data_IF_691142874944
#
_entry.id   IF_691142874944
#
_cell.length_a   1.000
_cell.length_b   1.000
_cell.length_c   1.000
_cell.angle_alpha   90.00
_cell.angle_beta   90.00
_cell.angle_gamma   90.00
#
_symmetry.space_group_name_H-M   'P 1'
#
loop_
_entity.id
_entity.type
_entity.pdbx_description
1 polymer ?
#
# COMPACT_ATOMS: atom_id res chain seq x y z
N UNK A 1 22.22 -23.69 -6.05
CA UNK A 1 21.15 -23.23 -4.95
C UNK A 1 19.48 -22.99 -5.12
N UNK A 2 18.27 -23.69 -4.94
CA UNK A 2 17.44 -23.58 -5.22
C UNK A 2 17.04 -21.79 -5.40
N UNK A 3 16.05 -21.84 -6.49
CA UNK A 3 15.75 -19.79 -6.01
C UNK A 3 14.50 -19.83 -5.15
N UNK A 4 14.66 -18.88 -4.27
CA UNK A 4 13.87 -18.36 -3.01
C UNK A 4 12.04 -18.12 -3.98
N UNK A 5 11.30 -18.49 -3.03
CA UNK A 5 9.41 -17.81 -3.43
C UNK A 5 9.71 -16.18 -3.87
N UNK A 6 10.55 -15.43 -3.22
CA UNK A 6 10.48 -14.06 -3.30
C UNK A 6 11.11 -14.17 -4.87
N UNK A 7 12.35 -14.29 -5.20
CA UNK A 7 12.79 -14.66 -6.37
C UNK A 7 11.66 -14.91 -7.23
N UNK A 8 11.19 -15.95 -7.15
CA UNK A 8 10.36 -16.49 -8.12
C UNK A 8 9.02 -15.54 -8.16
N UNK A 9 8.54 -14.98 -7.28
CA UNK A 9 7.41 -14.29 -7.24
C UNK A 9 7.99 -12.63 -8.42
N UNK A 10 8.87 -12.56 -7.80
CA UNK A 10 9.93 -11.05 -9.04
C UNK A 10 10.05 -11.71 -10.43
N UNK A 11 10.41 -13.00 -10.32
CA UNK A 11 10.43 -13.41 -12.15
C UNK A 11 9.29 -13.52 -13.03
N UNK A 12 8.34 -14.07 -11.74
CA UNK A 12 6.83 -14.05 -12.51
C UNK A 12 6.67 -13.10 -12.84
N UNK A 13 6.41 -11.65 -12.11
CA UNK A 13 6.20 -10.28 -12.40
C UNK A 13 6.68 -10.10 -13.29
N UNK A 14 8.15 -9.93 -13.64
CA UNK A 14 9.08 -9.44 -14.76
C UNK A 14 8.28 -9.90 -15.95
N UNK A 15 8.02 -11.22 -16.31
CA UNK A 15 7.70 -12.23 -17.26
C UNK A 15 6.00 -11.84 -17.46
N UNK A 16 5.32 -11.33 -16.25
CA UNK A 16 3.89 -10.90 -16.91
C UNK A 16 4.08 -9.18 -17.16
N UNK A 17 4.61 -8.34 -17.07
CA UNK A 17 5.21 -7.32 -17.51
C UNK A 17 5.12 -7.53 -19.36
N UNK A 18 6.17 -8.30 -19.14
CA UNK A 18 6.60 -8.62 -20.66
C UNK A 18 5.20 -9.15 -21.56
N UNK A 19 4.67 -10.35 -20.96
CA UNK A 19 3.44 -10.74 -21.90
C UNK A 19 2.37 -9.82 -21.94
N UNK A 20 2.27 -9.08 -21.62
CA UNK A 20 1.50 -7.49 -21.35
C UNK A 20 2.42 -6.40 -22.37
N UNK A 21 3.36 -6.58 -22.55
CA UNK A 21 3.98 -5.70 -23.77
C UNK A 21 4.49 -4.43 -22.82
N UNK A 22 4.52 -3.74 -21.05
CA UNK A 22 4.56 -3.35 -20.46
C UNK A 22 6.26 -2.90 -20.11
N UNK A 23 6.88 -4.37 -20.13
CA UNK A 23 8.17 -4.43 -19.56
C UNK A 23 9.08 -3.16 -20.76
N UNK A 24 9.92 -2.32 -19.81
CA UNK A 24 11.09 -1.34 -20.45
C UNK A 24 12.27 -1.65 -20.28
N UNK A 25 13.12 -1.69 -21.25
CA UNK A 25 14.68 -2.14 -21.48
C UNK A 25 15.51 -0.69 -21.30
N UNK A 26 16.82 -0.53 -20.38
CA UNK A 26 17.26 0.34 -20.50
C UNK A 26 17.73 1.26 -19.24
N UNK A 27 18.10 1.90 -18.43
CA UNK A 27 17.96 2.93 -17.83
C UNK A 27 16.74 4.30 -17.47
N UNK A 28 16.03 3.92 -16.60
CA UNK A 28 14.62 4.37 -16.85
C UNK A 28 13.67 4.17 -17.54
N UNK A 29 13.88 2.91 -18.48
CA UNK A 29 12.85 2.62 -19.81
C UNK A 29 13.49 3.19 -20.99
N UNK A 30 14.50 4.06 -21.09
CA UNK A 30 15.06 4.78 -22.14
C UNK A 30 15.45 3.69 -23.21
N UNK A 31 15.63 2.41 -23.28
CA UNK A 31 15.37 1.09 -24.32
C UNK A 31 14.42 0.90 -25.01
N UNK A 32 13.04 1.78 -24.60
CA UNK A 32 12.19 1.38 -24.92
C UNK A 32 11.14 -0.45 -24.63
N UNK A 33 10.22 -0.61 -25.33
CA UNK A 33 9.40 -1.79 -25.01
C UNK A 33 10.53 -3.28 -25.03
N UNK A 34 10.07 -4.09 -23.71
CA UNK A 34 11.08 -5.39 -24.43
C UNK A 34 10.96 -5.90 -25.47
N UNK A 35 11.62 -6.42 -26.79
CA UNK A 35 11.09 -6.82 -27.66
C UNK A 35 11.05 -8.78 -28.06
N UNK A 36 12.47 -9.18 -27.24
CA UNK A 36 12.17 -10.73 -26.93
C UNK A 36 12.17 -11.39 -25.65
N UNK A 37 12.06 -12.50 -25.06
CA UNK A 37 11.64 -13.44 -24.42
C UNK A 37 12.85 -13.47 -23.61
N UNK A 38 14.07 -13.49 -24.45
CA UNK A 38 14.82 -13.64 -24.51
C UNK A 38 15.80 -12.70 -23.11
N UNK A 39 15.51 -11.66 -23.59
CA UNK A 39 15.97 -10.13 -22.69
C UNK A 39 15.19 -9.99 -21.56
N UNK A 40 13.51 -10.49 -21.86
CA UNK A 40 12.71 -10.46 -20.63
C UNK A 40 13.16 -11.33 -19.59
N UNK A 41 13.94 -12.42 -19.64
CA UNK A 41 14.52 -13.16 -18.87
C UNK A 41 15.63 -12.86 -18.22
N UNK A 42 16.31 -12.16 -18.95
CA UNK A 42 17.87 -11.63 -18.31
C UNK A 42 17.38 -10.61 -17.66
N UNK A 43 15.97 -9.73 -17.75
CA UNK A 43 15.39 -8.89 -16.88
C UNK A 43 15.52 -9.45 -15.90
N UNK A 44 14.40 -10.24 -15.62
CA UNK A 44 14.01 -11.41 -14.54
C UNK A 44 14.77 -11.28 -13.67
N UNK A 45 15.96 -12.16 -14.05
CA UNK A 45 17.23 -12.73 -13.14
C UNK A 45 17.79 -11.81 -12.95
N UNK A 46 18.29 -10.55 -13.50
CA UNK A 46 18.70 -9.36 -13.00
C UNK A 46 17.91 -8.85 -11.53
N UNK A 47 16.44 -8.65 -11.83
CA UNK A 47 15.84 -7.72 -10.76
C UNK A 47 15.43 -8.96 -9.94
N UNK A 48 15.32 -10.24 -9.78
CA UNK A 48 15.24 -11.04 -8.82
C UNK A 48 16.67 -11.24 -8.31
N UNK A 49 17.88 -10.74 -8.80
CA UNK A 49 19.13 -10.99 -8.41
C UNK A 49 19.55 -12.29 -8.22
N UNK A 50 19.13 -13.48 -9.01
CA UNK A 50 19.48 -14.47 -9.44
C UNK A 50 20.48 -14.94 -10.40
N UNK A 51 20.84 -13.63 -11.22
CA UNK A 51 21.57 -13.34 -12.47
C UNK A 51 23.16 -13.91 -11.81
N UNK A 52 23.68 -15.46 -12.93
CA UNK A 52 24.98 -15.47 -13.16
C UNK A 52 26.26 -15.24 -13.18
N UNK A 53 25.77 -14.10 -14.40
CA UNK A 53 26.85 -12.92 -14.43
C UNK A 53 27.22 -11.73 -13.56
N UNK A 54 26.62 -12.03 -12.38
CA UNK A 54 27.05 -10.40 -11.29
C UNK A 54 27.06 -11.37 -10.40
N UNK A 55 27.97 -10.84 -9.38
CA UNK A 55 28.67 -11.05 -8.07
C UNK A 55 27.78 -11.14 -7.13
N UNK A 56 27.56 -11.85 -6.32
CA UNK A 56 26.68 -11.84 -4.82
C UNK A 56 26.20 -10.38 -4.24
N UNK A 57 27.03 -10.17 -4.35
CA UNK A 57 27.06 -8.81 -3.48
C UNK A 57 26.11 -7.80 -4.42
N UNK A 58 26.44 -7.47 -6.04
CA UNK A 58 25.39 -6.87 -6.84
C UNK A 58 23.92 -7.45 -7.16
N UNK A 59 23.93 -8.69 -6.95
CA UNK A 59 22.82 -9.52 -7.14
C UNK A 59 21.88 -9.28 -5.78
N UNK A 60 22.57 -9.24 -4.20
CA UNK A 60 21.71 -8.89 -3.43
C UNK A 60 21.30 -7.08 -3.35
N UNK A 61 22.10 -6.50 -4.40
CA UNK A 61 21.89 -4.73 -4.13
C UNK A 61 20.51 -5.05 -5.33
N UNK A 62 20.54 -5.60 -6.06
CA UNK A 62 19.81 -5.08 -7.37
C UNK A 62 17.97 -6.11 -7.09
N UNK A 63 18.15 -6.84 -5.79
CA UNK A 63 16.72 -7.65 -5.23
C UNK A 63 16.59 -6.58 -4.26
N UNK A 64 17.34 -5.85 -3.30
CA UNK A 64 17.04 -4.79 -2.63
C UNK A 64 16.37 -3.48 -3.23
N UNK A 65 17.04 -3.24 -4.53
CA UNK A 65 16.33 -1.75 -5.35
C UNK A 65 14.96 -2.91 -6.21
N UNK A 66 14.42 -3.52 -6.11
CA UNK A 66 13.60 -4.31 -7.02
C UNK A 66 12.56 -4.33 -5.65
N UNK A 67 12.90 -5.17 -4.86
CA UNK A 67 11.68 -4.90 -2.94
C UNK A 67 11.46 -4.01 -3.14
N UNK A 68 12.40 -2.50 -3.46
CA UNK A 68 12.06 -1.15 -2.75
C UNK A 68 10.98 -0.22 -3.58
N UNK A 69 11.25 -0.67 -5.33
CA UNK A 69 10.69 -0.17 -6.10
C UNK A 69 9.38 -1.18 -6.15
N UNK A 70 8.96 -2.15 -6.09
CA UNK A 70 7.79 -2.73 -6.03
C UNK A 70 6.38 -2.23 -4.10
N UNK A 71 7.59 -2.19 -3.24
CA UNK A 71 7.29 -1.42 -2.21
C UNK A 71 6.37 -0.33 -2.39
N UNK A 72 7.03 0.41 -3.50
CA UNK A 72 6.40 1.89 -3.76
C UNK A 72 5.51 2.26 -4.92
N UNK A 73 5.43 0.97 -5.29
CA UNK A 73 3.83 0.79 -6.18
C UNK A 73 4.44 0.99 -7.84
N UNK A 74 5.64 1.08 -7.97
CA UNK A 74 6.62 1.81 -9.51
C UNK A 74 7.01 0.68 -10.25
N UNK A 75 6.36 -0.72 -10.07
CA UNK A 75 6.34 -1.65 -11.46
C UNK A 75 5.20 -1.50 -12.67
N UNK A 76 5.97 -1.78 -13.25
CA UNK A 76 4.76 -1.58 -14.97
C UNK A 76 3.42 -2.13 -14.15
N UNK A 77 3.59 -3.43 -14.28
CA UNK A 77 2.28 -3.91 -13.51
C UNK A 77 0.76 -3.31 -12.72
N UNK A 78 1.98 -2.26 -11.17
CA UNK A 78 1.74 -1.62 -10.33
C UNK A 78 0.87 -0.38 -10.86
N UNK A 79 1.14 0.60 -11.90
CA UNK A 79 1.21 1.86 -12.79
C UNK A 79 0.14 1.20 -13.75
N UNK A 80 0.14 0.12 -14.37
CA UNK A 80 -1.18 -0.28 -15.62
C UNK A 80 -2.35 -1.26 -14.70
N UNK A 81 -2.05 -2.13 -13.54
CA UNK A 81 -3.30 -2.47 -12.94
C UNK A 81 -3.93 -1.84 -11.75
N UNK A 82 -3.08 -1.23 -11.01
CA UNK A 82 -3.29 -0.20 -9.64
C UNK A 82 -2.30 -1.36 -9.00
N UNK A 83 -1.98 -0.17 -8.06
CA UNK A 83 -1.03 -0.86 -6.50
C UNK A 83 -1.72 -1.87 -5.65
N UNK A 84 -2.62 -2.10 -6.00
CA UNK A 84 -3.56 -2.86 -4.71
C UNK A 84 -3.05 -4.44 -4.76
N UNK A 85 -2.04 -4.82 -5.69
CA UNK A 85 -2.19 -6.75 -6.34
C UNK A 85 -0.87 -7.03 -5.68
N UNK A 86 0.12 -6.14 -5.31
CA UNK A 86 1.41 -6.89 -5.77
C UNK A 86 2.31 -5.44 -4.30
N UNK A 87 2.26 -5.98 -3.10
CA UNK A 87 3.29 -5.56 -1.96
C UNK A 87 2.91 -3.96 -1.76
N UNK A 88 2.12 -2.82 -2.74
CA UNK A 88 2.15 -1.50 -2.16
C UNK A 88 1.02 -1.40 -1.38
N UNK A 89 0.63 -2.46 -0.43
CA UNK A 89 -0.07 -2.00 0.94
C UNK A 89 0.38 -0.79 1.75
N UNK A 90 1.29 -0.33 1.43
CA UNK A 90 1.84 0.93 2.43
C UNK A 90 1.23 2.23 1.89
N UNK A 91 0.73 2.51 0.24
CA UNK A 91 0.25 3.70 -0.31
C UNK A 91 -1.15 3.01 -0.71
N UNK A 92 -2.10 2.65 1.20
CA UNK A 92 -3.68 2.79 0.69
C UNK A 92 -3.81 3.71 0.58
N UNK A 93 -4.67 4.36 -0.74
CA UNK A 93 -5.52 5.83 -1.01
C UNK A 93 -6.39 5.71 0.14
N UNK A 94 -7.16 4.61 0.84
CA UNK A 94 -7.95 4.79 2.05
C UNK A 94 -7.43 3.72 2.82
N UNK A 95 -8.26 4.43 4.21
CA UNK A 95 -8.38 3.85 5.08
C UNK A 95 -8.67 2.76 5.24
N UNK A 96 -8.10 1.29 6.39
CA UNK A 96 -8.63 0.45 6.67
C UNK A 96 -9.91 0.10 6.39
N UNK A 97 -11.01 1.16 6.98
CA UNK A 97 -11.72 1.16 7.11
C UNK A 97 -12.61 1.28 5.99
N UNK A 98 -12.21 1.75 4.69
CA UNK A 98 -12.90 2.39 3.41
C UNK A 98 -12.20 1.33 2.32
N UNK A 99 -12.61 0.67 1.45
CA UNK A 99 -12.90 -0.01 0.44
C UNK A 99 -11.72 0.08 -0.84
N UNK A 100 -11.21 1.59 -0.87
CA UNK A 100 -10.23 1.73 -2.00
C UNK A 100 -10.78 3.48 -1.72
N UNK A 101 -10.16 4.28 -2.33
CA UNK A 101 -10.69 5.90 -3.18
C UNK A 101 -12.00 5.81 -3.11
N UNK A 102 -12.76 4.93 -4.09
CA UNK A 102 -14.02 5.10 -5.09
C UNK A 102 -14.90 4.42 -4.35
N UNK A 103 -15.13 4.20 -2.92
CA UNK A 103 -15.63 2.93 -2.23
C UNK A 103 -17.03 3.23 -1.23
N UNK A 104 -17.76 3.22 -1.94
CA UNK A 104 -19.04 3.74 -1.58
C UNK A 104 -20.05 3.15 -0.47
N UNK A 105 -18.67 1.96 -0.01
CA UNK A 105 -19.14 1.18 0.97
C UNK A 105 -17.92 0.63 2.08
N UNK A 106 -17.78 0.94 3.41
CA UNK A 106 -17.14 0.69 4.28
C UNK A 106 -16.69 -0.75 3.72
N UNK A 107 -15.17 -1.59 4.24
CA UNK A 107 -15.09 -2.91 4.12
C UNK A 107 -15.51 -3.62 5.54
N UNK A 108 -15.39 -5.28 5.43
CA UNK A 108 -16.27 -5.98 6.69
C UNK A 108 -15.69 -5.82 7.44
N UNK A 109 -14.00 -5.18 7.52
CA UNK A 109 -13.50 -4.68 8.87
C UNK A 109 -13.70 -3.19 8.91
N UNK A 110 -13.74 -2.85 8.31
CA UNK A 110 -14.90 -1.51 8.25
C UNK A 110 -16.17 -1.52 9.09
N UNK A 111 -17.17 -2.04 8.58
CA UNK A 111 -18.21 -1.89 8.93
C UNK A 111 -18.19 -2.89 10.61
N UNK A 112 -17.93 -3.70 10.90
CA UNK A 112 -17.21 -4.31 12.40
C UNK A 112 -16.91 -3.25 13.02
N UNK A 113 -15.82 -2.46 12.65
CA UNK A 113 -15.16 -1.42 13.62
C UNK A 113 -16.72 0.16 13.98
N UNK A 114 -16.96 0.05 12.87
CA UNK A 114 -17.77 0.83 13.06
C UNK A 114 -19.56 0.06 14.19
N UNK A 115 -19.83 -0.87 14.03
CA UNK A 115 -20.64 -1.57 14.52
C UNK A 115 -20.12 -1.59 16.23
N UNK A 116 -19.07 -1.82 16.24
CA UNK A 116 -18.14 -1.66 17.44
C UNK A 116 -18.44 -0.84 18.25
N UNK A 117 -18.37 0.57 17.36
CA UNK A 117 -18.14 1.93 17.99
C UNK A 117 -19.45 2.11 18.17
N UNK A 118 -20.47 2.24 17.55
CA UNK A 118 -22.12 2.12 17.46
C UNK A 118 -22.94 1.23 19.15
N UNK A 119 -22.08 0.38 19.49
CA UNK A 119 -22.47 -0.29 20.73
C UNK A 119 -21.65 0.30 21.59
N UNK A 120 -20.89 0.70 22.05
CA UNK A 120 -20.49 1.46 22.80
C UNK A 120 -21.54 2.44 23.42
N UNK A 121 -22.22 2.52 24.72
CA UNK A 121 -23.15 3.21 25.41
C UNK A 121 -23.23 4.59 25.36
N UNK A 122 -22.37 5.43 24.82
CA UNK A 122 -21.79 7.10 24.48
C UNK A 122 -21.77 7.16 23.15
N UNK A 123 -21.62 6.27 22.00
CA UNK A 123 -21.91 6.97 20.61
C UNK A 123 -20.43 7.40 19.87
N UNK A 124 -19.96 8.55 21.02
CA UNK A 124 -19.12 9.45 20.27
C UNK A 124 -17.97 9.44 21.40
N UNK A 125 -16.53 9.91 19.88
CA UNK A 125 -15.45 9.56 20.40
C UNK A 125 -15.02 10.83 20.52
N UNK A 126 -13.76 10.74 21.67
CA UNK A 126 -13.06 12.34 22.62
C UNK A 126 -12.78 13.13 21.67
N UNK A 127 -12.83 12.69 20.36
CA UNK A 127 -12.12 13.92 19.39
C UNK A 127 -13.76 14.48 18.40
N UNK A 128 -14.59 14.00 18.21
CA UNK A 128 -15.73 14.20 18.06
C UNK A 128 -16.99 15.24 18.95
N UNK A 129 -16.54 14.68 20.50
CA UNK A 129 -17.00 15.70 21.05
C UNK A 129 -15.97 17.12 21.78
N UNK A 130 -14.96 16.97 21.24
CA UNK A 130 -13.93 17.96 21.14
C UNK A 130 -14.07 18.81 19.99
N UNK A 131 -14.42 18.19 18.84
CA UNK A 131 -14.76 18.81 17.66
C UNK A 131 -16.27 19.60 17.66
N UNK A 132 -17.20 19.06 18.47
CA UNK A 132 -18.29 19.68 18.71
C UNK A 132 -18.41 20.94 20.27
N UNK A 133 -17.74 20.71 20.71
CA UNK A 133 -16.91 21.47 22.28
C UNK A 133 -16.64 22.82 21.29
N UNK A 134 -15.93 22.53 20.51
CA UNK A 134 -14.69 23.60 19.67
C UNK A 134 -15.69 24.65 18.93
N UNK A 135 -17.01 23.85 18.39
CA UNK A 135 -18.05 24.84 17.72
C UNK A 135 -19.21 25.24 18.73
N UNK A 136 -19.05 24.83 20.03
CA UNK A 136 -19.76 25.83 20.76
C UNK A 136 -19.25 26.31 21.70
N UNK A 137 -17.80 26.71 21.37
CA UNK A 137 -16.69 27.20 21.83
C UNK A 137 -16.77 27.48 23.58
N UNK A 138 -16.34 25.99 23.83
CA UNK A 138 -16.41 25.90 25.19
C UNK A 138 -14.73 25.99 25.64
N UNK A 139 -14.67 26.70 26.49
CA UNK A 139 -13.56 27.26 26.93
C UNK A 139 -12.77 26.17 27.58
N UNK A 140 -11.72 25.60 28.10
CA UNK A 140 -10.81 24.72 28.42
C UNK A 140 -11.05 23.72 27.96
N UNK A 141 -12.11 23.15 26.98
CA UNK A 141 -11.81 22.13 26.10
C UNK A 141 -10.98 21.04 25.77
N UNK A 142 -9.77 21.41 25.54
CA UNK A 142 -8.37 21.25 26.04
C UNK A 142 -8.46 19.91 26.62
N UNK A 143 -8.08 20.95 28.15
CA UNK A 143 -7.70 19.66 29.07
C UNK A 143 -8.77 18.72 29.39
N UNK A 144 -10.20 19.01 28.94
CA UNK A 144 -11.29 18.08 29.09
C UNK A 144 -11.31 16.22 29.14
N UNK A 145 -11.29 15.87 30.04
CA UNK A 145 -11.61 14.38 29.44
C UNK A 145 -13.04 13.97 28.63
N UNK A 146 -13.16 12.71 27.97
CA UNK A 146 -14.38 12.56 27.06
C UNK A 146 -15.23 12.57 27.70
N UNK A 147 -15.28 12.31 29.29
CA UNK A 147 -17.11 12.39 30.15
C UNK A 147 -17.12 13.66 30.44
N UNK A 148 -15.93 14.63 30.33
CA UNK A 148 -16.00 15.99 30.94
C UNK A 148 -16.92 16.69 29.23
N UNK A 149 -16.57 16.27 28.34
CA UNK A 149 -16.97 16.76 26.87
C UNK A 149 -18.51 16.48 26.67
N UNK A 150 -18.44 15.19 27.18
CA UNK A 150 -20.05 14.33 27.26
C UNK A 150 -20.89 15.58 27.97
N UNK A 151 -20.68 15.82 29.47
CA UNK A 151 -21.10 16.48 30.44
C UNK A 151 -21.48 17.83 29.95
N UNK A 152 -20.71 18.59 29.31
CA UNK A 152 -20.09 19.75 28.99
C UNK A 152 -21.22 19.89 27.55
N UNK A 153 -21.48 19.01 27.08
CA UNK A 153 -22.00 19.16 25.69
C UNK A 153 -23.78 19.16 25.77
N UNK A 154 -24.28 17.85 26.87
CA UNK A 154 -25.57 17.88 27.51
C UNK A 154 -25.79 16.24 26.89
N UNK A 155 -24.67 15.73 26.59
CA UNK A 155 -25.11 13.96 25.93
C UNK A 155 -25.06 13.37 26.44
N UNK A 156 -25.67 12.38 26.59
CA UNK A 156 -25.78 10.86 27.58
C UNK A 156 -26.26 10.00 26.68
#
# INVERSE_FOLDING_TARGET
MAESARQKRITGRVMHEFKHGELKSGRGGKGGPVKSRRQAIAIALEEAGASKYESKRRNKRNLRHTERKEAQGKTAQQEREGKSHIGASGERESTRSMGGANARKPTARGRKAARARARKADGHTRSELYARAQRRHIEGRSKMTKRQLENALGIH
#
